data_IF_116575363888
#
_entry.id   IF_116575363888
#
_cell.length_a   1.000
_cell.length_b   1.000
_cell.length_c   1.000
_cell.angle_alpha   90.00
_cell.angle_beta   90.00
_cell.angle_gamma   90.00
#
_symmetry.space_group_name_H-M   'P 1'
#
loop_
_entity.id
_entity.type
_entity.pdbx_description
1 polymer ?
#
# COMPACT_ATOMS: atom_id res chain seq x y z
N UNK A 1 33.03 3.11 -65.41
CA UNK A 1 31.72 2.90 -65.71
C UNK A 1 31.18 2.92 -64.37
N UNK A 2 30.32 3.82 -63.58
CA UNK A 2 29.37 4.83 -64.40
C UNK A 2 29.22 6.29 -63.46
N UNK A 3 28.99 7.08 -64.56
CA UNK A 3 28.34 8.75 -64.41
C UNK A 3 27.60 8.98 -62.94
N UNK A 4 26.95 9.74 -62.25
CA UNK A 4 27.27 11.30 -62.52
C UNK A 4 25.83 11.94 -61.95
N UNK A 5 26.62 12.80 -61.21
CA UNK A 5 25.31 14.01 -60.81
C UNK A 5 24.03 14.00 -60.14
N UNK A 6 23.31 14.78 -59.65
CA UNK A 6 23.10 15.94 -59.66
C UNK A 6 22.52 16.68 -58.04
N UNK A 7 23.80 17.52 -57.16
CA UNK A 7 23.40 19.13 -56.91
C UNK A 7 22.22 19.43 -56.50
N UNK A 8 21.68 19.89 -55.20
CA UNK A 8 21.46 21.49 -55.10
C UNK A 8 22.04 22.05 -53.70
N UNK A 9 23.43 22.64 -53.92
CA UNK A 9 23.13 24.25 -53.57
C UNK A 9 22.14 24.57 -52.63
N UNK A 10 23.07 25.64 -51.50
CA UNK A 10 23.41 26.89 -51.28
C UNK A 10 24.58 27.12 -50.68
N UNK A 11 25.31 27.97 -51.29
CA UNK A 11 26.41 28.73 -51.08
C UNK A 11 26.56 29.75 -50.44
N UNK A 12 26.89 30.38 -49.37
CA UNK A 12 28.02 32.04 -48.96
C UNK A 12 29.15 32.00 -47.88
N UNK A 13 29.92 31.75 -48.09
CA UNK A 13 31.30 32.52 -47.01
C UNK A 13 31.27 34.08 -46.66
N UNK A 14 32.06 34.71 -46.48
CA UNK A 14 32.54 34.91 -44.99
C UNK A 14 32.70 36.13 -44.08
N UNK A 15 33.59 36.53 -43.44
CA UNK A 15 34.57 37.61 -42.64
C UNK A 15 33.36 37.98 -41.71
N UNK A 16 33.98 38.77 -40.31
CA UNK A 16 35.03 39.41 -40.49
C UNK A 16 36.01 39.29 -39.18
N UNK A 17 37.30 39.89 -39.02
CA UNK A 17 37.98 39.92 -37.58
C UNK A 17 38.08 40.63 -36.60
N UNK A 18 38.13 40.03 -35.23
CA UNK A 18 38.27 41.38 -34.22
C UNK A 18 39.18 41.87 -33.68
N UNK A 19 40.15 42.66 -33.96
CA UNK A 19 41.29 43.38 -33.76
C UNK A 19 41.42 43.42 -32.42
N UNK A 20 42.47 43.05 -32.04
CA UNK A 20 43.24 43.11 -30.55
C UNK A 20 44.02 44.65 -30.82
N UNK A 21 43.93 45.82 -29.61
CA UNK A 21 44.37 46.78 -29.70
C UNK A 21 44.24 47.41 -27.74
N UNK A 22 44.51 48.14 -27.08
CA UNK A 22 45.33 48.38 -26.53
C UNK A 22 45.95 49.01 -25.74
N UNK A 23 46.98 48.86 -24.44
CA UNK A 23 47.01 49.66 -23.06
C UNK A 23 47.24 50.94 -23.21
N UNK A 24 46.99 52.03 -22.32
CA UNK A 24 47.88 53.00 -21.53
C UNK A 24 46.62 54.01 -20.71
N UNK A 25 47.64 54.37 -19.61
CA UNK A 25 47.22 54.48 -18.16
C UNK A 25 46.53 56.68 -17.92
N UNK A 26 45.74 56.40 -17.10
CA UNK A 26 45.95 57.91 -16.15
C UNK A 26 44.66 58.35 -16.25
N UNK A 27 44.56 58.95 -14.94
CA UNK A 27 43.75 59.86 -14.60
C UNK A 27 42.44 60.32 -14.11
N UNK A 28 42.28 60.21 -12.09
CA UNK A 28 41.65 61.51 -12.09
C UNK A 28 40.17 60.76 -11.37
N UNK A 29 39.74 61.18 -9.68
CA UNK A 29 39.51 60.45 -8.74
C UNK A 29 37.91 61.44 -8.97
N UNK A 30 37.00 61.05 -7.91
CA UNK A 30 35.52 61.17 -7.51
C UNK A 30 34.29 61.08 -8.13
N UNK A 31 34.10 59.71 -8.28
CA UNK A 31 32.30 59.47 -8.06
C UNK A 31 31.86 58.56 -7.01
N UNK A 32 31.38 59.61 -5.63
CA UNK A 32 31.04 59.10 -4.38
C UNK A 32 30.52 57.28 -4.87
N UNK A 33 30.09 56.36 -4.06
CA UNK A 33 29.26 54.95 -4.39
C UNK A 33 27.70 55.89 -3.26
N UNK A 34 27.20 55.92 -4.73
CA UNK A 34 26.07 56.28 -4.26
C UNK A 34 25.22 55.02 -4.98
N UNK A 35 24.46 54.24 -3.45
CA UNK A 35 23.63 53.02 -3.71
C UNK A 35 23.62 52.29 -4.96
N UNK A 36 24.64 51.38 -4.78
CA UNK A 36 24.42 49.71 -5.38
C UNK A 36 23.69 48.86 -4.27
N UNK A 37 21.85 49.34 -4.03
CA UNK A 37 20.85 48.04 -3.79
C UNK A 37 22.15 46.52 -3.48
N UNK A 38 22.00 46.09 -2.74
CA UNK A 38 22.28 44.73 -2.42
C UNK A 38 21.17 44.21 -2.50
N UNK A 39 20.74 44.47 -3.69
CA UNK A 39 19.36 43.53 -4.21
C UNK A 39 20.06 41.87 -3.56
N UNK A 40 19.32 41.53 -2.02
CA UNK A 40 19.35 40.04 -1.83
C UNK A 40 18.83 39.18 -3.12
N UNK A 41 19.28 38.54 -3.54
CA UNK A 41 19.09 37.53 -4.65
C UNK A 41 18.11 37.02 -4.38
N UNK A 42 17.02 36.65 -4.59
CA UNK A 42 15.59 35.47 -3.81
C UNK A 42 16.69 34.61 -4.23
N UNK A 43 17.37 33.98 -2.97
CA UNK A 43 17.22 32.47 -2.81
C UNK A 43 16.82 31.67 -3.51
N UNK A 44 17.07 31.40 -4.72
CA UNK A 44 16.29 30.33 -5.31
C UNK A 44 16.45 29.08 -4.90
N UNK A 45 15.13 28.58 -4.55
CA UNK A 45 14.95 27.17 -3.59
C UNK A 45 14.96 26.22 -4.90
N UNK A 46 15.87 25.86 -4.60
CA UNK A 46 16.79 24.62 -5.55
C UNK A 46 15.44 23.68 -5.21
N UNK A 47 14.64 23.58 -6.06
CA UNK A 47 13.67 22.71 -6.92
C UNK A 47 14.29 21.39 -7.14
N UNK A 48 14.41 20.55 -5.79
CA UNK A 48 14.99 19.34 -5.84
C UNK A 48 14.98 18.52 -7.05
N UNK A 49 15.63 18.12 -7.77
CA UNK A 49 14.66 16.97 -9.23
C UNK A 49 14.30 15.73 -8.94
N UNK A 50 13.10 15.83 -9.25
CA UNK A 50 12.46 14.27 -8.62
C UNK A 50 13.03 13.25 -9.69
N UNK A 51 13.81 12.23 -9.30
CA UNK A 51 13.98 11.29 -10.49
C UNK A 51 12.53 10.99 -11.22
N UNK A 52 12.80 11.50 -12.81
CA UNK A 52 11.64 11.00 -13.91
C UNK A 52 11.61 9.61 -13.29
N UNK A 53 10.17 9.14 -13.77
CA UNK A 53 9.50 7.69 -13.70
C UNK A 53 9.39 7.09 -12.19
N UNK A 54 9.91 7.44 -10.72
CA UNK A 54 9.79 6.73 -10.15
C UNK A 54 8.37 7.39 -9.17
N UNK A 55 7.45 8.06 -9.56
CA UNK A 55 6.12 8.67 -9.01
C UNK A 55 5.49 8.93 -9.94
N UNK A 56 3.99 8.53 -9.90
CA UNK A 56 3.00 8.59 -10.76
C UNK A 56 2.30 9.58 -10.03
N UNK A 57 2.28 10.98 -11.00
CA UNK A 57 0.97 11.80 -9.95
C UNK A 57 -0.35 11.87 -10.69
N UNK A 58 -0.66 11.17 -11.52
CA UNK A 58 -2.10 10.88 -12.09
C UNK A 58 -2.46 9.68 -12.87
N UNK A 59 -3.11 9.02 -13.11
CA UNK A 59 -3.72 8.07 -13.54
C UNK A 59 -4.03 8.27 -14.93
N UNK A 60 -3.76 7.47 -16.03
CA UNK A 60 -4.34 7.27 -16.98
C UNK A 60 -5.63 6.60 -17.26
N UNK A 61 -6.40 7.81 -18.62
CA UNK A 61 -7.99 7.51 -18.74
C UNK A 61 -8.04 5.71 -19.07
N UNK A 62 -6.97 4.90 -19.26
CA UNK A 62 -6.99 3.43 -19.28
C UNK A 62 -6.76 2.61 -18.39
N UNK A 63 -5.76 3.12 -16.90
CA UNK A 63 -5.89 2.84 -16.22
C UNK A 63 -7.03 2.69 -14.98
N UNK A 64 -7.24 1.76 -13.80
CA UNK A 64 -8.11 1.60 -13.04
C UNK A 64 -7.49 0.80 -11.94
N UNK A 65 -8.08 2.09 -10.58
CA UNK A 65 -7.38 1.07 -9.46
C UNK A 65 -8.04 -0.34 -9.06
N UNK A 66 -7.13 -1.14 -8.66
CA UNK A 66 -8.15 -2.49 -8.06
C UNK A 66 -9.12 -2.54 -7.47
N UNK A 67 -8.80 -1.79 -6.49
CA UNK A 67 -9.51 -2.15 -5.28
C UNK A 67 -11.06 -1.23 -5.47
N UNK A 68 -11.06 -0.41 -6.27
CA UNK A 68 -12.38 0.39 -6.50
C UNK A 68 -12.89 -0.30 -7.75
N UNK A 69 -12.06 -1.19 -8.56
CA UNK A 69 -13.01 -1.34 -10.61
C UNK A 69 -13.21 -3.05 -10.16
N UNK A 70 -12.56 -3.73 -9.31
CA UNK A 70 -12.12 -4.89 -9.24
C UNK A 70 -12.29 -6.01 -7.77
N UNK A 71 -11.56 -5.07 -6.68
CA UNK A 71 -11.97 -5.43 -4.98
C UNK A 71 -13.68 -5.20 -4.90
N UNK A 72 -14.21 -6.27 -4.58
CA UNK A 72 -15.65 -6.05 -3.60
C UNK A 72 -16.59 -5.86 -5.20
N UNK A 73 -16.20 -5.97 -6.41
CA UNK A 73 -17.01 -6.36 -7.16
C UNK A 73 -17.92 -7.44 -7.66
N UNK A 74 -18.71 -7.49 -7.42
CA UNK A 74 -19.61 -8.70 -8.15
C UNK A 74 -19.21 -9.25 -9.33
N UNK A 75 -19.03 -10.80 -9.50
CA UNK A 75 -19.05 -11.31 -10.63
C UNK A 75 -20.24 -11.98 -10.62
N UNK A 76 -20.66 -11.73 -11.95
CA UNK A 76 -22.05 -12.57 -12.48
C UNK A 76 -21.58 -13.95 -13.42
N UNK A 77 -22.62 -14.93 -13.77
CA UNK A 77 -22.75 -15.83 -14.50
C UNK A 77 -23.20 -15.17 -15.97
N UNK A 78 -23.34 -16.23 -16.95
CA UNK A 78 -23.81 -16.12 -18.52
C UNK A 78 -25.17 -15.62 -18.30
N UNK A 79 -25.97 -15.97 -17.03
CA UNK A 79 -27.53 -15.63 -16.88
C UNK A 79 -27.74 -14.69 -16.39
N UNK A 80 -26.29 -13.65 -16.37
CA UNK A 80 -26.30 -12.05 -15.47
C UNK A 80 -26.93 -12.58 -13.61
N UNK A 81 -26.56 -13.18 -13.40
CA UNK A 81 -26.93 -13.62 -11.34
C UNK A 81 -25.78 -13.94 -11.20
N UNK A 82 -25.43 -12.85 -9.94
CA UNK A 82 -24.62 -13.38 -9.30
C UNK A 82 -24.03 -14.42 -8.37
N UNK A 83 -23.32 -14.56 -8.32
CA UNK A 83 -22.33 -16.02 -8.05
C UNK A 83 -21.38 -15.78 -7.01
N UNK A 84 -20.48 -14.74 -7.00
CA UNK A 84 -19.64 -14.56 -5.89
C UNK A 84 -19.02 -13.01 -5.81
N UNK A 85 -18.39 -12.64 -5.23
CA UNK A 85 -17.52 -11.37 -5.33
C UNK A 85 -15.81 -11.61 -5.10
N UNK A 86 -15.17 -10.26 -5.77
CA UNK A 86 -13.80 -10.69 -5.93
C UNK A 86 -12.95 -10.17 -4.37
N UNK A 87 -12.04 -10.64 -3.62
CA UNK A 87 -11.74 -10.06 -2.49
C UNK A 87 -10.06 -10.25 -2.60
N UNK A 88 -9.50 -10.58 -3.65
CA UNK A 88 -8.41 -10.23 -3.90
C UNK A 88 -7.98 -10.42 -5.36
N UNK A 89 -6.35 -10.17 -5.17
CA UNK A 89 -5.18 -10.68 -6.60
C UNK A 89 -4.74 -11.06 -6.55
N UNK A 90 -4.39 -12.29 -7.11
CA UNK A 90 -2.77 -13.10 -7.05
C UNK A 90 -1.98 -12.42 -8.45
N UNK A 91 -0.62 -11.82 -7.71
CA UNK A 91 0.00 -11.41 -8.24
C UNK A 91 1.49 -12.10 -8.52
N UNK A 92 1.81 -12.42 -9.52
CA UNK A 92 2.52 -13.24 -9.93
C UNK A 92 4.33 -12.89 -9.36
N UNK A 93 5.33 -13.16 -9.27
CA UNK A 93 6.87 -12.43 -9.21
C UNK A 93 7.48 -11.72 -10.45
N UNK A 94 6.73 -11.71 -11.57
CA UNK A 94 6.68 -10.67 -12.65
C UNK A 94 5.71 -9.58 -12.63
N UNK A 95 5.57 -9.44 -11.26
CA UNK A 95 4.36 -7.99 -10.83
C UNK A 95 3.43 -8.37 -12.02
N UNK A 96 2.91 -8.89 -12.69
CA UNK A 96 1.78 -9.31 -13.34
C UNK A 96 0.54 -10.08 -12.56
N UNK A 97 -0.60 -9.43 -13.17
CA UNK A 97 -1.63 -9.80 -11.69
C UNK A 97 -2.32 -11.31 -12.97
N UNK A 98 -2.28 -12.16 -12.24
CA UNK A 98 -2.46 -13.46 -13.10
C UNK A 98 -3.91 -14.06 -13.06
N UNK A 99 -4.29 -13.74 -11.73
CA UNK A 99 -5.97 -14.22 -11.00
C UNK A 99 -6.18 -13.43 -9.94
N UNK A 100 -7.66 -13.96 -9.86
CA UNK A 100 -8.35 -12.92 -8.57
C UNK A 100 -8.78 -14.30 -7.43
N UNK A 101 -8.87 -14.04 -6.14
CA UNK A 101 -9.62 -14.91 -5.49
C UNK A 101 -11.16 -14.13 -5.50
N UNK A 102 -11.97 -15.64 -5.42
CA UNK A 102 -13.45 -14.92 -5.38
C UNK A 102 -13.99 -15.67 -4.19
N UNK A 103 -14.90 -14.78 -3.71
CA UNK A 103 -15.47 -15.68 -2.79
C UNK A 103 -16.72 -16.36 -3.51
N UNK A 104 -17.33 -17.38 -2.79
CA UNK A 104 -18.25 -18.12 -3.18
C UNK A 104 -19.09 -19.11 -2.59
N UNK A 105 -20.55 -18.68 -2.27
CA UNK A 105 -21.39 -19.51 -1.59
C UNK A 105 -21.20 -18.32 -0.18
N UNK A 106 -22.34 -18.98 0.99
CA UNK A 106 -22.44 -18.69 2.15
C UNK A 106 -23.66 -17.80 2.53
N UNK A 107 -24.55 -17.66 3.14
CA UNK A 107 -24.94 -16.87 3.58
C UNK A 107 -24.97 -15.59 4.81
N UNK A 108 -24.61 -14.20 3.83
CA UNK A 108 -24.28 -13.87 4.84
C UNK A 108 -22.59 -13.82 5.09
N UNK A 109 -21.90 -14.50 4.22
CA UNK A 109 -20.22 -14.59 4.28
C UNK A 109 -19.83 -15.42 5.83
N UNK A 110 -21.10 -16.43 6.18
CA UNK A 110 -20.66 -17.35 6.87
C UNK A 110 -20.80 -18.62 6.16
N UNK A 111 -19.54 -19.48 6.63
CA UNK A 111 -19.38 -20.05 5.02
C UNK A 111 -19.31 -20.25 3.88
N UNK A 112 -18.60 -18.66 3.60
CA UNK A 112 -18.23 -18.46 2.34
C UNK A 112 -16.73 -19.60 1.81
N UNK A 113 -17.07 -19.92 0.53
CA UNK A 113 -15.74 -20.46 -0.01
C UNK A 113 -14.74 -19.68 -0.98
N UNK A 114 -13.31 -19.75 -0.26
CA UNK A 114 -12.29 -19.43 -1.33
C UNK A 114 -12.25 -19.93 -2.33
N UNK A 115 -12.13 -19.46 -3.42
CA UNK A 115 -11.83 -20.01 -4.92
C UNK A 115 -10.73 -19.02 -6.02
N UNK A 116 -9.31 -19.85 -6.60
CA UNK A 116 -8.42 -19.19 -7.26
C UNK A 116 -9.35 -18.84 -8.72
N UNK A 117 -9.75 -17.55 -9.34
CA UNK A 117 -9.85 -17.47 -10.79
C UNK A 117 -8.84 -17.33 -11.68
N UNK A 118 -8.40 -17.77 -12.79
CA UNK A 118 -7.65 -16.89 -13.88
C UNK A 118 -8.02 -15.68 -14.16
N UNK A 119 -7.57 -14.83 -14.36
CA UNK A 119 -7.67 -13.45 -15.12
C UNK A 119 -8.64 -13.74 -16.61
N UNK A 120 -7.55 -14.85 -17.20
CA UNK A 120 -8.05 -15.27 -18.60
C UNK A 120 -9.56 -15.51 -18.55
N UNK A 121 -10.45 -16.34 -17.58
CA UNK A 121 -11.34 -16.96 -17.78
C UNK A 121 -12.63 -16.18 -17.23
N UNK A 122 -12.29 -15.10 -17.02
CA UNK A 122 -13.06 -13.77 -16.33
C UNK A 122 -13.26 -12.97 -17.50
N UNK A 123 -14.09 -12.13 -17.98
CA UNK A 123 -14.67 -11.25 -18.85
C UNK A 123 -15.58 -9.93 -18.10
N UNK A 124 -14.55 -8.84 -18.75
CA UNK A 124 -14.32 -7.33 -18.54
C UNK A 124 -15.34 -6.77 -19.68
N UNK A 125 -16.36 -6.17 -18.98
CA UNK A 125 -17.42 -5.21 -19.83
C UNK A 125 -17.89 -4.15 -19.49
N UNK A 126 -16.77 -3.02 -19.78
CA UNK A 126 -17.79 -1.50 -19.48
C UNK A 126 -18.27 -1.06 -20.35
N UNK A 127 -19.55 -0.82 -20.02
CA UNK A 127 -20.71 0.04 -20.17
C UNK A 127 -21.07 1.27 -19.45
N UNK A 128 -21.26 2.25 -20.04
CA UNK A 128 -21.72 3.63 -19.59
C UNK A 128 -21.10 3.67 -18.16
N UNK A 129 -19.54 3.83 -18.30
CA UNK A 129 -18.63 4.04 -16.96
C UNK A 129 -18.58 2.59 -16.09
N UNK A 130 -19.34 1.82 -16.16
CA UNK A 130 -19.65 0.89 -15.44
C UNK A 130 -18.77 -0.70 -15.52
N UNK A 131 -18.15 -1.14 -14.74
CA UNK A 131 -17.47 -2.49 -15.45
C UNK A 131 -18.20 -3.51 -14.85
N UNK A 132 -18.83 -4.29 -15.45
CA UNK A 132 -19.15 -5.63 -15.52
C UNK A 132 -18.17 -6.87 -15.82
N UNK A 133 -18.35 -7.67 -14.23
CA UNK A 133 -17.53 -8.99 -14.73
C UNK A 133 -18.23 -10.38 -14.45
N UNK A 134 -17.77 -11.03 -15.52
CA UNK A 134 -18.79 -11.95 -15.66
C UNK A 134 -17.82 -13.83 -16.15
N UNK A 135 -17.89 -14.30 -15.29
CA UNK A 135 -16.89 -15.84 -15.51
C UNK A 135 -18.30 -16.81 -15.88
N UNK A 136 -17.97 -17.35 -17.29
CA UNK A 136 -18.67 -17.76 -17.95
C UNK A 136 -18.88 -18.87 -17.12
N UNK A 137 -17.62 -19.73 -16.56
CA UNK A 137 -18.15 -20.85 -16.23
C UNK A 137 -17.92 -21.28 -14.57
N UNK A 138 -18.92 -19.85 -14.53
CA UNK A 138 -19.86 -19.94 -12.86
C UNK A 138 -21.04 -20.62 -12.65
N UNK A 139 -21.32 -22.11 -12.52
CA UNK A 139 -22.51 -22.86 -12.43
C UNK A 139 -22.15 -23.24 -11.47
N UNK A 140 -23.30 -23.39 -10.71
CA UNK A 140 -23.12 -23.81 -8.88
C UNK A 140 -22.63 -24.95 -9.15
N UNK A 141 -22.84 -25.82 -9.54
CA UNK A 141 -22.38 -27.32 -9.54
C UNK A 141 -20.68 -26.97 -9.41
N UNK A 142 -20.06 -26.40 -10.69
CA UNK A 142 -18.75 -26.38 -10.49
C UNK A 142 -17.76 -25.62 -9.33
N UNK A 143 -18.83 -24.24 -9.13
CA UNK A 143 -18.65 -23.76 -7.75
C UNK A 143 -18.27 -24.73 -6.26
N UNK A 144 -19.54 -25.49 -6.37
CA UNK A 144 -19.51 -26.34 -5.40
C UNK A 144 -18.58 -27.17 -5.73
N UNK A 145 -17.85 -27.82 -6.63
CA UNK A 145 -17.06 -29.03 -6.89
C UNK A 145 -15.13 -28.51 -6.78
N UNK A 146 -15.06 -27.12 -7.47
CA UNK A 146 -13.63 -26.52 -7.46
C UNK A 146 -13.11 -27.05 -5.87
N UNK A 147 -12.17 -27.02 -5.69
CA UNK A 147 -11.35 -27.08 -4.83
C UNK A 147 -10.96 -25.51 -3.88
N UNK A 148 -10.80 -25.44 -2.52
CA UNK A 148 -10.92 -24.28 -1.70
C UNK A 148 -9.52 -23.34 -2.36
N UNK A 149 -9.21 -22.25 -2.72
CA UNK A 149 -8.00 -21.67 -2.58
C UNK A 149 -7.33 -21.81 -1.46
N UNK A 150 -5.70 -22.50 -2.19
CA UNK A 150 -4.91 -22.87 -0.66
C UNK A 150 -4.13 -21.12 -0.22
N UNK A 151 -4.53 -20.53 0.04
CA UNK A 151 -3.39 -19.37 0.63
C UNK A 151 -2.32 -20.03 1.08
N UNK A 152 -1.09 -20.08 0.50
CA UNK A 152 0.09 -19.61 0.89
C UNK A 152 0.63 -18.82 1.56
N UNK A 153 0.14 -18.60 3.23
CA UNK A 153 0.59 -17.75 4.00
C UNK A 153 1.99 -18.03 4.31
N UNK A 154 3.01 -17.30 4.35
CA UNK A 154 4.18 -17.23 4.84
C UNK A 154 4.12 -16.92 5.78
N UNK A 155 4.26 -18.09 6.64
CA UNK A 155 3.76 -18.47 8.05
C UNK A 155 3.34 -17.57 8.76
N UNK A 156 2.23 -17.27 9.33
CA UNK A 156 1.85 -16.88 10.98
C UNK A 156 3.08 -17.18 11.84
N UNK A 157 3.95 -15.89 11.77
CA UNK A 157 5.58 -16.21 11.93
C UNK A 157 5.31 -17.05 13.53
N UNK A 158 6.52 -17.68 13.54
CA UNK A 158 6.41 -18.30 15.06
C UNK A 158 6.67 -16.97 16.08
N UNK A 159 6.40 -15.88 16.06
CA UNK A 159 6.37 -14.99 16.91
C UNK A 159 4.86 -14.50 17.07
N UNK A 160 3.73 -14.64 16.19
CA UNK A 160 2.11 -14.41 16.35
C UNK A 160 1.79 -15.49 17.06
N UNK A 161 2.22 -17.28 17.42
CA UNK A 161 1.96 -17.90 17.47
C UNK A 161 2.20 -18.29 19.16
N UNK A 162 3.67 -17.58 19.42
CA UNK A 162 4.51 -17.24 20.44
C UNK A 162 3.41 -16.48 21.42
N UNK A 163 3.23 -15.22 20.93
CA UNK A 163 2.49 -14.01 21.58
C UNK A 163 0.66 -14.06 22.33
N UNK A 164 0.30 -14.93 20.66
CA UNK A 164 -1.17 -15.51 21.29
C UNK A 164 -0.92 -16.78 22.63
N UNK A 165 -0.27 -17.50 22.57
CA UNK A 165 0.11 -18.85 23.73
C UNK A 165 0.99 -17.70 24.74
N UNK A 166 1.70 -16.61 24.70
CA UNK A 166 2.17 -16.21 26.06
C UNK A 166 0.72 -15.40 26.81
N UNK A 167 0.17 -14.42 25.96
CA UNK A 167 -0.74 -14.04 26.27
C UNK A 167 -2.28 -14.56 27.21
N UNK A 168 -2.66 -16.24 26.30
CA UNK A 168 -3.09 -17.14 27.15
C UNK A 168 -2.95 -17.58 28.48
N UNK A 169 -1.27 -18.07 28.45
CA UNK A 169 -0.97 -17.89 29.73
C UNK A 169 -0.79 -17.48 30.82
N UNK A 170 -0.83 -15.76 29.76
CA UNK A 170 -0.25 -14.59 31.02
C UNK A 170 -2.06 -13.97 31.96
N UNK A 171 -3.02 -14.54 30.90
CA UNK A 171 -4.27 -14.46 31.53
C UNK A 171 -4.86 -15.44 32.33
N UNK A 172 -4.68 -16.54 32.00
CA UNK A 172 -4.47 -17.74 33.22
C UNK A 172 -3.97 -17.84 34.55
N UNK A 173 -2.47 -17.22 34.51
CA UNK A 173 -1.71 -16.83 35.71
C UNK A 173 -2.13 -15.64 35.75
N UNK A 174 -2.53 -14.28 35.87
CA UNK A 174 -3.31 -13.84 36.51
C UNK A 174 -4.90 -13.59 37.23
N UNK A 175 -5.85 -14.41 36.29
CA UNK A 175 -6.95 -15.21 36.78
C UNK A 175 -6.39 -15.59 38.73
N UNK A 176 -5.35 -16.99 38.06
CA UNK A 176 -5.04 -17.55 39.26
C UNK A 176 -4.90 -16.87 40.68
N UNK A 177 -3.80 -15.93 40.25
CA UNK A 177 -2.82 -14.76 41.15
C UNK A 177 -4.40 -14.27 41.83
N UNK A 178 -4.79 -13.55 41.25
CA UNK A 178 -6.03 -12.58 41.45
C UNK A 178 -6.89 -13.37 42.12
N UNK A 179 -7.11 -14.60 41.87
CA UNK A 179 -8.38 -15.57 43.04
C UNK A 179 -7.63 -16.02 43.96
N UNK A 180 -6.40 -16.31 44.35
CA UNK A 180 -5.52 -16.42 45.72
C UNK A 180 -5.67 -15.03 46.32
N UNK A 181 -5.29 -14.00 45.53
CA UNK A 181 -5.03 -12.61 46.27
C UNK A 181 -6.69 -12.39 47.21
N UNK A 182 -7.42 -12.71 46.42
CA UNK A 182 -9.01 -12.72 46.98
C UNK A 182 -8.78 -13.40 48.05
N UNK A 183 -8.29 -14.85 47.58
CA UNK A 183 -8.60 -15.78 49.13
C UNK A 183 -8.11 -15.13 50.39
N UNK A 184 -6.79 -15.01 50.45
CA UNK A 184 -5.97 -14.13 51.44
C UNK A 184 -6.41 -12.89 51.53
N UNK A 185 -6.48 -12.35 51.43
CA UNK A 185 -7.23 -11.22 51.84
C UNK A 185 -8.82 -11.07 52.57
N UNK A 186 -9.52 -12.22 51.65
CA UNK A 186 -10.77 -12.34 52.91
C UNK A 186 -10.58 -13.56 54.16
N UNK A 187 -9.21 -13.92 54.11
CA UNK A 187 -8.44 -14.76 55.27
C UNK A 187 -8.15 -13.72 56.38
N UNK A 188 -7.48 -12.92 56.23
CA UNK A 188 -6.91 -12.05 57.07
C UNK A 188 -8.35 -10.68 57.42
N UNK A 189 -8.81 -10.57 56.67
CA UNK A 189 -9.81 -9.32 57.39
C UNK A 189 -11.17 -10.67 58.13
N UNK A 190 -10.93 -11.52 58.14
CA UNK A 190 -11.85 -12.77 59.03
C UNK A 190 -11.08 -13.25 60.41
N UNK A 191 -10.18 -13.08 60.84
CA UNK A 191 -9.54 -13.55 62.00
C UNK A 191 -8.84 -12.64 62.79
N UNK A 192 -9.33 -11.02 63.07
CA UNK A 192 -8.82 -9.85 63.47
C UNK A 192 -10.07 -9.32 64.68
N UNK A 193 -11.51 -10.15 64.27
CA UNK A 193 -12.41 -9.50 65.43
C UNK A 193 -13.10 -10.73 66.30
N UNK A 194 -12.76 -10.43 67.81
CA UNK A 194 -13.56 -10.97 68.80
C UNK A 194 -12.35 -12.12 69.50
N UNK A 195 -11.80 -11.68 70.56
CA UNK A 195 -11.22 -12.78 71.82
C UNK A 195 -11.10 -11.80 72.56
N UNK A 196 -12.17 -11.15 73.47
CA UNK A 196 -12.42 -10.55 74.21
C UNK A 196 -12.98 -11.73 75.37
N UNK A 197 -12.03 -11.63 77.01
CA UNK A 197 -12.33 -12.29 77.84
C UNK A 197 -11.69 -13.88 77.72
N UNK A 198 -11.12 -13.93 78.65
CA UNK A 198 -10.76 -14.50 80.09
C UNK A 198 -9.80 -14.57 80.90
N UNK A 199 -9.83 -13.99 82.13
CA UNK A 199 -8.57 -14.12 83.24
C UNK A 199 -9.33 -13.78 84.77
N UNK A 200 -10.36 -15.15 84.80
CA UNK A 200 -10.89 -14.51 86.48
C UNK A 200 -10.26 -16.11 87.17
N UNK A 201 -9.09 -15.89 88.45
CA UNK A 201 -8.91 -16.91 89.44
C UNK A 201 -7.60 -17.35 89.14
N UNK A 202 -6.56 -16.80 89.87
CA UNK A 202 -6.13 -17.45 91.10
C UNK A 202 -5.20 -16.86 92.01
N UNK A 203 -5.92 -17.20 93.19
CA UNK A 203 -5.99 -16.56 94.06
C UNK A 203 -5.26 -15.49 94.94
#
# INVERSE_FOLDING_TARGET
MSNVLRQRFSRWTPMQKIVLSLAAAAAVALAIPAFAQQKAAPKAEAKTALPAKTFIKAQDPKQYLARTRLIGQNVLNTEGQKVGDIEDLIVSANNRIVGVIMGVGGFLGVGEKKIGVELSALRFETKDGKTTITLPAATKEVLAAVEPYQRTDPQKSMLEKATATAKDLASKTSKAAKALAKKASDAVTGSGGDAKATDEKKK
#
